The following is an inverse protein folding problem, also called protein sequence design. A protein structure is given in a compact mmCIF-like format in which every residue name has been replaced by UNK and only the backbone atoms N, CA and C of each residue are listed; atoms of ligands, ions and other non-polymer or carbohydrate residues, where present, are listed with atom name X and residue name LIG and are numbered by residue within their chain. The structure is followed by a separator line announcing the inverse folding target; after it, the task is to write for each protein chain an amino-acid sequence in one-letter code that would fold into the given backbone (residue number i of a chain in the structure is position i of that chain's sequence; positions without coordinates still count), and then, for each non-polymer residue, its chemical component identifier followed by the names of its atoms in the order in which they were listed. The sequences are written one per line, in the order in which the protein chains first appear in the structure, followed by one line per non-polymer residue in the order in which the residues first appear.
data_IF_962851749169
#
_entry.id   IF_962851749169
#
_cell.length_a   1.000
_cell.length_b   1.000
_cell.length_c   1.000
_cell.angle_alpha   90.00
_cell.angle_beta   90.00
_cell.angle_gamma   90.00
#
_symmetry.space_group_name_H-M   'P 1'
#
loop_
_entity.id
_entity.type
_entity.pdbx_description
1 polymer ?
#
# COMPACT_ATOMS: atom_id res chain seq x y z
N UNK A 1 25.25 -6.82 -6.86
CA UNK A 1 25.53 -5.29 -6.71
C UNK A 1 23.85 -4.78 -7.46
N UNK A 2 23.61 -5.36 -8.03
CA UNK A 2 22.07 -5.29 -8.66
C UNK A 2 20.77 -5.14 -7.49
N UNK A 3 20.73 -6.48 -6.94
CA UNK A 3 19.91 -5.95 -5.50
C UNK A 3 20.06 -4.67 -4.67
N UNK A 4 21.11 -4.20 -3.97
CA UNK A 4 21.75 -3.29 -3.77
C UNK A 4 20.95 -1.82 -4.20
N UNK A 5 21.37 -1.99 -5.25
CA UNK A 5 20.54 -1.21 -6.56
C UNK A 5 19.24 -1.07 -6.06
N UNK A 6 18.09 -2.16 -6.31
CA UNK A 6 16.69 -2.16 -6.06
C UNK A 6 16.57 -1.25 -4.75
N UNK A 7 17.05 -1.76 -3.47
CA UNK A 7 17.06 -1.01 -2.51
C UNK A 7 16.96 0.27 -2.02
N UNK A 8 17.65 0.92 -2.89
CA UNK A 8 18.59 1.93 -3.32
C UNK A 8 16.97 2.76 -3.92
N UNK A 9 17.02 2.17 -4.99
CA UNK A 9 15.87 3.07 -5.76
C UNK A 9 14.45 3.05 -5.14
N UNK A 10 14.45 1.83 -4.28
CA UNK A 10 12.71 1.59 -3.26
C UNK A 10 12.49 2.61 -2.59
N UNK A 11 13.84 2.55 -1.71
CA UNK A 11 13.97 3.86 -0.94
C UNK A 11 13.62 5.40 -1.37
N UNK A 12 14.42 5.52 -2.65
CA UNK A 12 14.54 7.06 -3.41
C UNK A 12 12.87 6.66 -4.02
N UNK A 13 12.54 5.83 -4.44
CA UNK A 13 11.09 5.85 -4.82
C UNK A 13 10.14 6.33 -3.99
N UNK A 14 10.16 5.71 -2.41
CA UNK A 14 9.79 6.19 -0.92
C UNK A 14 9.01 7.82 -0.99
N UNK A 15 10.50 8.40 -1.35
CA UNK A 15 10.87 9.83 -0.94
C UNK A 15 9.61 10.22 -2.25
N UNK A 16 9.99 10.09 -3.58
CA UNK A 16 8.63 10.33 -4.53
C UNK A 16 7.44 10.33 -4.45
N UNK A 17 6.89 9.24 -3.71
CA UNK A 17 5.94 8.73 -3.16
C UNK A 17 5.23 9.92 -1.94
N UNK A 18 6.22 9.92 -1.40
CA UNK A 18 5.66 10.93 -0.21
C UNK A 18 5.88 12.58 -0.51
N UNK A 19 6.29 12.99 -1.46
CA UNK A 19 6.19 14.43 -2.20
C UNK A 19 4.92 14.20 -3.19
N UNK A 20 4.33 13.34 -3.62
CA UNK A 20 3.59 13.39 -4.26
C UNK A 20 2.37 13.16 -3.26
N UNK A 21 2.68 12.39 -2.24
CA UNK A 21 1.17 12.02 -0.70
C UNK A 21 1.05 14.12 -0.02
N UNK A 22 2.05 14.32 0.07
CA UNK A 22 1.98 15.82 0.42
C UNK A 22 1.09 16.43 -1.03
N UNK A 23 1.52 16.33 -1.80
CA UNK A 23 0.69 17.66 -3.17
C UNK A 23 -0.28 17.08 -3.17
N UNK A 24 -0.98 15.59 -3.22
CA UNK A 24 -2.27 15.22 -3.61
C UNK A 24 -3.17 14.85 -2.61
N UNK A 25 -2.55 14.36 -1.35
CA UNK A 25 -3.57 14.30 -0.28
C UNK A 25 -4.44 14.69 0.01
N UNK A 26 -4.20 16.45 0.42
CA UNK A 26 -4.83 17.22 0.73
C UNK A 26 -6.11 17.70 -0.42
N UNK A 27 -5.91 17.63 -1.50
CA UNK A 27 -6.71 17.75 -2.72
C UNK A 27 -7.58 16.64 -2.99
N UNK A 28 -7.45 15.18 -2.69
CA UNK A 28 -8.40 13.88 -3.07
C UNK A 28 -7.74 12.87 -2.10
N UNK A 29 -7.88 13.15 -0.65
CA UNK A 29 -7.52 12.15 0.23
C UNK A 29 -7.74 10.69 -0.03
N UNK A 30 -9.04 10.27 -0.49
CA UNK A 30 -9.56 9.08 -0.84
C UNK A 30 -9.38 8.30 -2.57
N UNK A 31 -9.13 9.40 -3.25
CA UNK A 31 -9.10 9.11 -4.74
C UNK A 31 -7.33 8.63 -4.46
N UNK A 32 -6.77 9.28 -4.08
CA UNK A 32 -5.29 9.04 -3.56
C UNK A 32 -4.85 8.04 -3.15
N UNK A 33 -5.92 7.80 -1.91
CA UNK A 33 -5.05 6.44 -1.37
C UNK A 33 -5.87 5.24 -2.06
N UNK A 34 -7.24 5.27 -2.65
CA UNK A 34 -7.76 3.98 -3.78
C UNK A 34 -6.51 3.71 -5.06
N UNK A 35 -5.64 4.61 -5.60
CA UNK A 35 -4.78 4.69 -6.94
C UNK A 35 -3.46 4.38 -6.13
N UNK A 36 -3.11 4.30 -5.09
CA UNK A 36 -1.90 3.83 -4.85
C UNK A 36 -2.59 2.46 -4.78
N UNK A 37 -3.39 2.09 -3.33
CA UNK A 37 -3.93 0.72 -3.70
C UNK A 37 -3.88 -0.12 -4.51
N UNK A 38 -4.27 0.89 -5.44
CA UNK A 38 -4.53 -0.19 -6.65
C UNK A 38 -3.57 0.19 -7.72
N UNK A 39 -2.53 1.14 -7.72
CA UNK A 39 -0.66 0.55 -8.03
C UNK A 39 -0.01 -0.70 -7.44
N UNK A 40 -0.18 -0.48 -6.18
CA UNK A 40 0.13 -1.96 -4.99
C UNK A 40 0.11 -3.10 -5.50
N UNK A 41 -1.95 -3.34 -6.20
CA UNK A 41 -1.62 -4.53 -6.39
C UNK A 41 -1.48 -4.77 -8.04
N UNK A 42 -1.82 -4.29 -8.78
CA UNK A 42 -0.94 -3.73 -9.99
C UNK A 42 0.68 -4.36 -9.75
N UNK A 43 1.26 -4.13 -9.28
CA UNK A 43 2.75 -4.07 -9.08
C UNK A 43 2.79 -5.52 -8.41
N UNK A 44 1.93 -6.37 -7.63
CA UNK A 44 2.16 -7.94 -7.05
C UNK A 44 1.67 -8.73 -8.35
N UNK A 45 1.20 -8.28 -8.74
CA UNK A 45 -0.16 -8.88 -10.34
C UNK A 45 1.34 -9.20 -11.56
N UNK A 46 1.77 -8.44 -11.36
CA UNK A 46 2.93 -7.71 -12.51
C UNK A 46 4.45 -8.28 -11.67
N UNK A 47 4.52 -8.85 -10.88
CA UNK A 47 5.98 -9.46 -9.99
C UNK A 47 6.32 -10.29 -10.94
N UNK A 48 5.68 -11.48 -10.99
CA UNK A 48 6.41 -12.29 -11.95
C UNK A 48 6.52 -12.40 -13.26
N UNK A 49 5.96 -11.96 -14.03
CA UNK A 49 6.12 -11.68 -15.71
C UNK A 49 7.32 -10.57 -15.10
N UNK A 50 7.60 -9.19 -14.78
CA UNK A 50 8.28 -8.64 -14.31
C UNK A 50 10.16 -9.43 -14.52
N UNK A 51 9.62 -10.14 -13.69
CA UNK A 51 10.73 -11.54 -12.99
C UNK A 51 11.82 -11.60 -14.55
N UNK A 52 11.41 -11.71 -15.41
CA UNK A 52 11.86 -12.23 -16.46
C UNK A 52 12.91 -10.82 -16.90
N UNK A 53 12.76 -9.89 -16.38
CA UNK A 53 13.81 -9.13 -17.21
C UNK A 53 14.18 -7.95 -15.68
N UNK A 54 15.62 -7.59 -15.49
CA UNK A 54 16.29 -6.49 -14.73
C UNK A 54 15.66 -5.17 -14.86
N UNK A 55 15.61 -4.73 -15.73
CA UNK A 55 14.66 -3.71 -16.45
C UNK A 55 13.39 -3.28 -15.80
N UNK A 56 12.24 -4.63 -15.96
CA UNK A 56 10.81 -4.12 -15.74
C UNK A 56 11.24 -4.56 -14.31
N UNK A 57 11.54 -5.55 -13.85
CA UNK A 57 11.80 -5.79 -11.93
C UNK A 57 12.07 -3.96 -11.49
N UNK A 58 12.77 -3.70 -11.82
CA UNK A 58 13.48 -2.09 -11.56
C UNK A 58 12.43 -1.22 -11.35
N UNK A 59 11.84 -1.03 -12.89
CA UNK A 59 10.64 0.09 -12.81
C UNK A 59 9.22 0.00 -11.94
N UNK A 60 9.50 -1.92 -11.94
CA UNK A 60 8.15 -2.20 -10.68
C UNK A 60 8.44 -2.08 -9.67
N UNK A 61 9.54 -1.95 -8.95
CA UNK A 61 10.02 -1.16 -7.86
C UNK A 61 9.80 -0.37 -7.41
N UNK A 62 9.67 0.32 -8.73
CA UNK A 62 9.98 1.97 -8.38
C UNK A 62 8.14 2.30 -8.08
N UNK A 63 7.48 2.16 -8.64
CA UNK A 63 6.18 1.95 -8.46
C UNK A 63 5.68 1.25 -7.35
N UNK A 64 6.28 0.11 -6.92
CA UNK A 64 6.12 -0.36 -5.98
C UNK A 64 5.79 0.07 -4.64
N UNK A 65 7.74 0.74 -4.84
CA UNK A 65 7.96 1.61 -3.35
C UNK A 65 7.06 3.19 -3.11
N UNK A 66 6.70 3.41 -4.47
CA UNK A 66 5.96 4.63 -4.06
C UNK A 66 4.77 4.50 -3.65
N UNK A 67 4.02 3.51 -4.11
CA UNK A 67 2.73 2.73 -3.72
C UNK A 67 2.49 2.30 -2.19
N UNK A 68 3.87 1.87 -1.53
CA UNK A 68 3.52 1.58 -0.50
C UNK A 68 3.67 2.92 0.74
N UNK A 69 4.66 3.54 0.07
CA UNK A 69 4.83 5.10 0.92
C UNK A 69 3.26 5.87 1.31
N UNK A 70 3.02 6.22 -0.19
CA UNK A 70 1.66 6.67 -0.22
C UNK A 70 0.76 6.04 0.84
N UNK A 71 0.70 5.00 0.91
CA UNK A 71 -0.40 3.96 1.49
C UNK A 71 -0.28 4.24 3.22
N UNK A 72 0.52 4.43 3.27
CA UNK A 72 1.23 4.41 4.87
C UNK A 72 0.91 5.60 5.04
N UNK A 73 1.44 6.95 4.59
CA UNK A 73 0.97 8.22 4.92
C UNK A 73 -0.49 8.65 4.81
N UNK A 74 -1.03 8.28 3.92
CA UNK A 74 -2.73 8.27 3.72
C UNK A 74 -3.05 7.31 5.11
N UNK A 75 -3.30 6.27 5.70
CA UNK A 75 -3.47 5.62 6.47
C UNK A 75 -2.96 6.49 7.81
N UNK A 76 -1.26 6.91 7.90
CA UNK A 76 -1.42 7.79 8.72
C UNK A 76 -2.01 9.18 9.33
N UNK A 77 -2.48 9.89 7.95
CA UNK A 77 -2.54 11.17 8.12
C UNK A 77 -4.32 10.77 8.90
N UNK A 78 -5.58 9.35 7.90
CA UNK A 78 -6.72 9.15 8.67
C UNK A 78 -6.84 9.17 9.93
N UNK A 79 -5.75 8.46 10.68
CA UNK A 79 -5.77 7.88 12.22
C UNK A 79 -5.63 9.06 12.88
N UNK A 80 -4.53 10.27 12.57
CA UNK A 80 -4.29 11.49 13.17
C UNK A 80 -5.83 12.01 13.06
N UNK A 81 -6.85 12.01 11.77
CA UNK A 81 -7.67 12.83 11.65
C UNK A 81 -9.00 12.39 12.58
N UNK A 82 -9.08 10.95 12.60
CA UNK A 82 -10.14 10.53 13.49
C UNK A 82 -9.92 10.08 15.07
N UNK A 83 -8.59 10.65 15.23
CA UNK A 83 -8.55 10.73 16.84
C UNK A 83 -8.01 11.52 17.33
N UNK A 84 -7.80 12.79 16.67
CA UNK A 84 -6.83 14.14 17.12
C UNK A 84 -6.46 14.40 18.72
N UNK A 85 -7.82 14.21 19.87
CA UNK A 85 -7.78 14.29 20.95
C UNK A 85 -6.88 12.95 21.72
N UNK A 86 -6.65 11.72 21.33
CA UNK A 86 -5.85 10.67 21.61
C UNK A 86 -4.44 10.59 20.28
N UNK A 87 -3.57 10.88 20.15
CA UNK A 87 -3.06 11.15 19.13
C UNK A 87 -1.57 10.09 18.88
N UNK A 88 -1.28 9.75 20.29
CA UNK A 88 -0.31 9.22 21.14
C UNK A 88 -0.57 7.61 21.12
N UNK A 89 -1.91 7.12 21.40
CA UNK A 89 -2.50 6.31 21.59
C UNK A 89 -2.72 5.90 20.22
N UNK A 90 -3.81 6.40 19.49
CA UNK A 90 -3.96 6.19 18.68
C UNK A 90 -2.99 5.55 17.43
N UNK A 91 -1.29 6.36 17.33
CA UNK A 91 -0.96 6.16 16.51
C UNK A 91 0.03 4.41 16.88
N UNK A 92 0.19 4.66 18.37
CA UNK A 92 1.09 3.41 19.21
C UNK A 92 -0.04 1.93 18.77
N UNK A 93 -1.47 1.92 18.14
CA UNK A 93 -2.08 0.98 17.84
C UNK A 93 -1.66 0.79 16.39
N UNK A 94 -1.55 2.15 15.78
CA UNK A 94 -1.30 2.16 14.25
C UNK A 94 -0.55 1.50 14.09
N UNK A 95 0.94 1.98 14.64
CA UNK A 95 2.17 1.14 14.48
C UNK A 95 2.08 -0.04 15.23
N UNK A 96 1.33 -0.64 15.75
CA UNK A 96 0.99 -1.90 16.20
C UNK A 96 0.69 -3.23 15.15
N UNK A 97 -0.34 -2.38 14.68
CA UNK A 97 -1.14 -3.29 13.27
C UNK A 97 -0.24 -3.01 12.33
N UNK A 98 0.59 -1.99 11.89
CA UNK A 98 1.25 -2.17 11.13
C UNK A 98 2.44 -3.11 11.07
N UNK A 99 2.72 -2.93 12.53
CA UNK A 99 3.94 -4.25 12.58
C UNK A 99 3.35 -5.73 12.72
N UNK A 100 1.73 -5.90 12.43
CA UNK A 100 1.46 -6.94 12.65
C UNK A 100 1.02 -7.61 11.49
N UNK A 101 1.47 -6.45 10.41
CA UNK A 101 1.04 -6.74 8.86
C UNK A 101 2.02 -7.29 8.56
N UNK A 102 3.33 -6.07 8.62
CA UNK A 102 4.90 -6.72 7.98
C UNK A 102 4.94 -8.23 8.90
N UNK A 103 4.66 -8.41 10.09
CA UNK A 103 5.25 -10.13 10.57
C UNK A 103 4.00 -11.16 9.86
N UNK A 104 3.09 -10.78 9.95
CA UNK A 104 1.92 -12.03 8.95
C UNK A 104 2.13 -12.20 7.69
N UNK A 105 2.28 -11.05 7.34
CA UNK A 105 2.80 -11.15 5.63
C UNK A 105 4.24 -11.85 5.51
N UNK A 106 5.06 -11.69 6.11
CA UNK A 106 6.93 -12.30 5.97
C UNK A 106 6.35 -13.84 6.30
N UNK A 107 5.61 -14.06 7.48
CA UNK A 107 4.86 -15.75 7.56
C UNK A 107 4.10 -16.10 6.56
N UNK A 108 3.34 -15.07 5.78
CA UNK A 108 2.86 -15.88 5.07
C UNK A 108 3.76 -15.67 3.81
N UNK A 109 4.52 -14.92 3.38
CA UNK A 109 5.48 -15.03 2.26
C UNK A 109 6.88 -16.15 2.54
N UNK A 110 7.02 -16.78 3.83
CA UNK A 110 7.48 -17.84 3.84
C UNK A 110 6.99 -19.17 3.64
N UNK A 111 5.86 -18.86 4.42
CA UNK A 111 4.75 -20.42 4.08
C UNK A 111 4.58 -20.56 2.47
N UNK A 112 4.43 -19.35 1.42
CA UNK A 112 4.61 -19.54 0.33
C UNK A 112 5.71 -20.27 -0.59
N UNK A 113 6.79 -19.43 0.00
CA UNK A 113 8.29 -19.50 -0.64
C UNK A 113 8.55 -21.50 -0.68
N UNK A 114 8.13 -21.45 0.52
CA UNK A 114 8.34 -23.62 0.90
C UNK A 114 7.57 -24.36 0.32
N UNK A 115 6.40 -24.02 0.19
CA UNK A 115 5.34 -24.92 -0.66
C UNK A 115 4.73 -25.00 -2.25
N UNK A 116 5.04 -23.49 -2.50
CA UNK A 116 4.81 -22.72 -3.74
C UNK A 116 5.53 -22.34 -4.58
N UNK A 117 6.55 -22.00 -4.16
CA UNK A 117 8.07 -21.66 -4.49
C UNK A 117 7.70 -20.09 -4.58
N UNK A 118 9.28 -19.39 -4.71
CA UNK A 118 9.23 -17.84 -4.66
C UNK A 118 8.94 -17.13 -5.52
N UNK A 119 8.71 -17.78 -6.89
CA UNK A 119 8.13 -16.85 -8.14
C UNK A 119 6.64 -16.73 -7.53
N UNK A 120 5.72 -17.27 -7.02
CA UNK A 120 4.21 -17.11 -6.58
C UNK A 120 3.66 -16.52 -5.47
N UNK A 121 4.88 -15.44 -4.80
CA UNK A 121 4.53 -14.70 -4.05
C UNK A 121 3.79 -13.38 -4.18
N UNK A 122 4.07 -12.50 -5.52
CA UNK A 122 3.27 -12.08 -6.32
C UNK A 122 1.68 -12.46 -6.21
N UNK A 123 1.29 -13.31 -6.65
CA UNK A 123 0.25 -14.02 -7.02
C UNK A 123 -0.83 -14.55 -5.51
N UNK A 124 -0.14 -14.82 -4.74
CA UNK A 124 -0.78 -14.69 -3.18
C UNK A 124 -0.72 -13.40 -2.78
N UNK A 125 -0.39 -12.46 -2.95
CA UNK A 125 -0.33 -11.06 -2.41
C UNK A 125 -1.26 -10.28 -2.99
N UNK A 126 -1.29 -10.56 -4.58
CA UNK A 126 -2.05 -9.58 -4.99
C UNK A 126 -3.62 -10.07 -4.56
N UNK A 127 -4.56 -11.18 -4.44
CA UNK A 127 -5.51 -10.96 -4.06
C UNK A 127 -5.77 -10.41 -2.20
N UNK A 128 -5.19 -10.23 -1.68
CA UNK A 128 -4.79 -9.56 0.01
C UNK A 128 -4.86 -8.43 -0.45
N UNK A 129 -4.38 -7.76 -1.46
CA UNK A 129 -4.35 -6.17 -2.25
C UNK A 129 -5.44 -6.09 -2.53
N UNK A 130 -6.18 -7.05 -3.34
CA UNK A 130 -7.39 -6.65 -4.18
C UNK A 130 -8.87 -6.81 -3.10
N UNK A 131 -9.04 -7.61 -2.05
CA UNK A 131 -9.93 -7.69 -0.74
C UNK A 131 -9.32 -6.03 0.06
N UNK A 132 -8.49 -5.70 0.11
CA UNK A 132 -8.12 -3.97 0.66
C UNK A 132 -8.50 -3.09 0.24
N UNK A 133 -8.71 -3.18 -1.35
CA UNK A 133 -9.06 -2.25 -2.68
C UNK A 133 -10.40 -1.95 -2.51
N UNK A 134 -11.13 -3.42 -2.34
CA UNK A 134 -12.51 -3.69 -2.22
C UNK A 134 -13.02 -3.23 -1.20
N UNK A 135 -12.43 -3.29 0.05
CA UNK A 135 -13.01 -2.89 1.19
C UNK A 135 -13.09 -0.96 1.19
N UNK A 136 -11.98 -0.50 0.48
CA UNK A 136 -11.64 0.93 0.51
C UNK A 136 -12.50 1.23 -0.19
N UNK A 137 -12.73 1.04 -1.65
CA UNK A 137 -14.18 1.64 -2.54
C UNK A 137 -15.67 0.85 -1.87
N UNK A 138 -15.68 0.13 -1.57
CA UNK A 138 -16.99 0.22 -0.68
C UNK A 138 -17.09 0.80 0.43
N UNK A 139 -16.34 1.23 1.36
CA UNK A 139 -16.46 2.48 2.34
C UNK A 139 -16.33 4.02 1.80
N UNK A 140 -15.87 4.16 0.66
CA UNK A 140 -15.51 5.22 -0.30
C UNK A 140 -17.15 5.66 -0.24
N UNK A 141 -17.96 4.37 -1.40
CA UNK A 141 -19.07 4.64 -1.63
C UNK A 141 -20.66 4.80 -0.57
N UNK A 142 -20.14 4.34 1.05
CA UNK A 142 -20.73 4.15 1.36
C UNK A 142 -20.69 5.71 2.48
N UNK A 143 -19.84 6.45 2.82
CA UNK A 143 -19.78 7.51 2.90
C UNK A 143 -20.12 8.52 2.14
N UNK A 144 -20.15 8.44 0.89
CA UNK A 144 -20.69 9.38 -0.26
C UNK A 144 -22.15 9.44 0.14
N UNK A 145 -22.77 8.08 0.09
CA UNK A 145 -24.01 8.00 0.12
C UNK A 145 -24.63 8.31 1.48
N UNK A 146 -24.19 8.26 2.70
CA UNK A 146 -24.79 8.75 3.63
C UNK A 146 -24.71 10.54 3.90
N UNK A 147 -23.40 11.25 3.31
CA UNK A 147 -23.61 12.55 3.18
C UNK A 147 -25.26 12.87 2.27
N UNK A 148 -24.98 12.23 1.39
CA UNK A 148 -26.61 12.55 0.30
C UNK A 148 -27.91 12.27 0.88
N UNK A 149 -27.71 11.70 2.14
CA UNK A 149 -29.13 11.55 2.68
C UNK A 149 -28.87 12.56 3.80
N UNK A 150 -28.17 12.61 4.56
CA UNK A 150 -28.43 14.38 5.14
C UNK A 150 -28.45 15.56 4.63
N UNK A 151 -28.42 15.83 3.51
CA UNK A 151 -28.78 17.11 2.39
C UNK A 151 -30.56 16.79 2.12
N UNK A 152 -31.24 16.16 2.55
CA UNK A 152 -32.58 16.06 2.07
C UNK A 152 -33.35 16.16 3.35
#
# INVERSE_FOLDING_TARGET
NFTTLMLLLFGAAGIVGSLLFSRYSERFPSGFFIGAITLLALSLLLLLPAAGSESHLTVLCIFWGMAIMAIGLSMQARVLSLAPDATDVAMAIFSGLYNFGIGSGALLGNQVSLHLGMGNIGFVAAPLALIALGWCLLSAYRSERLQQHHSR
#
